data_IF_531802368772
#
_entry.id   IF_531802368772
#
_cell.length_a   1.000
_cell.length_b   1.000
_cell.length_c   1.000
_cell.angle_alpha   90.00
_cell.angle_beta   90.00
_cell.angle_gamma   90.00
#
_symmetry.space_group_name_H-M   'P 1'
#
loop_
_entity.id
_entity.type
_entity.pdbx_description
1 polymer ?
#
# COMPACT_ATOMS: atom_id res chain seq x y z
N UNK A 1 -56.32 92.48 -22.33
CA UNK A 1 -56.98 91.05 -23.65
C UNK A 1 -57.27 89.48 -22.83
N UNK A 2 -57.81 89.18 -22.32
CA UNK A 2 -58.52 88.18 -23.18
C UNK A 2 -58.42 86.70 -23.81
N UNK A 3 -58.45 85.50 -23.54
CA UNK A 3 -59.62 84.76 -22.58
C UNK A 3 -58.94 83.87 -22.51
N UNK A 4 -59.85 82.94 -21.25
CA UNK A 4 -59.61 81.29 -21.02
C UNK A 4 -58.40 80.48 -21.91
N UNK A 5 -58.39 78.89 -21.12
CA UNK A 5 -59.13 78.17 -19.86
C UNK A 5 -58.07 76.49 -20.13
N UNK A 6 -58.30 75.81 -19.24
CA UNK A 6 -58.63 75.53 -18.19
C UNK A 6 -58.09 74.99 -17.05
N UNK A 7 -58.48 73.63 -15.89
CA UNK A 7 -57.20 72.64 -15.25
C UNK A 7 -57.45 71.61 -16.05
N UNK A 8 -56.26 70.96 -16.29
CA UNK A 8 -56.00 69.35 -15.88
C UNK A 8 -54.80 68.78 -15.09
N UNK A 9 -55.29 67.91 -14.09
CA UNK A 9 -54.09 67.42 -13.36
C UNK A 9 -53.25 66.41 -14.18
N UNK A 10 -51.84 66.58 -14.78
CA UNK A 10 -51.58 65.26 -15.64
C UNK A 10 -51.63 63.99 -14.46
N UNK A 11 -52.02 63.38 -14.17
CA UNK A 11 -51.80 61.38 -13.48
C UNK A 11 -50.47 61.14 -14.17
N UNK A 12 -49.55 60.51 -13.47
CA UNK A 12 -48.54 59.85 -13.68
C UNK A 12 -48.41 58.60 -14.46
N UNK A 13 -47.85 58.61 -15.57
CA UNK A 13 -48.28 57.32 -16.04
C UNK A 13 -47.75 55.83 -15.36
N UNK A 14 -48.61 55.38 -15.19
CA UNK A 14 -48.62 54.16 -14.77
C UNK A 14 -47.85 53.26 -15.49
N UNK A 15 -46.74 52.41 -14.81
CA UNK A 15 -45.39 51.66 -15.64
C UNK A 15 -46.18 50.32 -15.25
N UNK A 16 -46.41 49.80 -16.74
CA UNK A 16 -46.79 48.26 -17.06
C UNK A 16 -45.61 47.44 -16.44
N UNK A 17 -46.08 46.82 -15.37
CA UNK A 17 -45.34 46.09 -14.73
C UNK A 17 -44.95 44.86 -14.71
N UNK A 18 -43.90 44.27 -16.16
CA UNK A 18 -43.63 42.99 -16.37
C UNK A 18 -43.03 42.64 -15.41
N UNK A 19 -44.42 41.38 -14.60
CA UNK A 19 -44.48 40.75 -13.89
C UNK A 19 -43.34 38.97 -14.12
N UNK A 20 -42.11 39.79 -14.66
CA UNK A 20 -41.06 38.59 -14.80
C UNK A 20 -41.13 37.34 -13.70
N UNK A 21 -41.56 35.96 -14.16
CA UNK A 21 -41.43 35.34 -12.70
C UNK A 21 -39.91 35.01 -12.98
N UNK A 22 -39.67 35.06 -10.91
CA UNK A 22 -38.45 34.91 -10.54
C UNK A 22 -38.12 33.57 -11.09
N UNK A 23 -37.82 32.81 -11.54
CA UNK A 23 -37.27 31.22 -11.91
C UNK A 23 -36.12 31.51 -10.22
N UNK A 24 -37.03 30.40 -9.99
CA UNK A 24 -35.84 29.89 -8.78
C UNK A 24 -35.28 29.02 -9.27
N UNK A 25 -34.18 29.55 -10.09
CA UNK A 25 -32.62 28.26 -10.71
C UNK A 25 -32.17 28.03 -9.17
N UNK A 26 -32.73 26.43 -8.78
CA UNK A 26 -31.94 26.06 -7.51
C UNK A 26 -31.08 25.13 -8.78
N UNK A 27 -30.07 26.24 -8.56
CA UNK A 27 -28.35 25.75 -9.16
C UNK A 27 -28.12 24.19 -8.23
N UNK A 28 -27.99 23.18 -8.98
CA UNK A 28 -27.69 21.90 -8.51
C UNK A 28 -26.73 22.19 -7.81
N UNK A 29 -26.11 22.00 -6.72
CA UNK A 29 -25.14 21.86 -5.76
C UNK A 29 -24.65 20.70 -5.21
N UNK A 30 -23.55 20.90 -7.12
CA UNK A 30 -22.91 19.65 -7.17
C UNK A 30 -22.03 19.54 -6.11
N UNK A 31 -21.76 18.13 -5.92
CA UNK A 31 -21.33 17.55 -4.00
C UNK A 31 -19.95 17.20 -4.59
N UNK A 32 -19.30 17.87 -6.07
CA UNK A 32 -18.28 17.26 -6.30
C UNK A 32 -17.18 18.69 -6.85
N UNK A 33 -17.65 20.26 -6.17
CA UNK A 33 -16.55 20.97 -6.22
C UNK A 33 -16.07 21.66 -4.80
N UNK A 34 -17.19 21.22 -4.04
CA UNK A 34 -17.04 21.33 -2.63
C UNK A 34 -16.41 20.25 -1.65
N UNK A 35 -15.26 19.47 -1.37
CA UNK A 35 -14.94 18.72 -0.80
C UNK A 35 -15.69 18.71 0.33
N UNK A 36 -16.89 17.87 0.40
CA UNK A 36 -17.50 17.96 1.72
C UNK A 36 -16.78 18.34 3.07
N UNK A 37 -17.02 18.80 4.34
CA UNK A 37 -16.67 19.56 5.59
C UNK A 37 -15.36 18.68 6.19
N UNK A 38 -16.07 17.72 6.08
CA UNK A 38 -15.49 16.04 6.86
C UNK A 38 -14.10 15.82 5.76
N UNK A 39 -14.15 16.26 4.61
CA UNK A 39 -12.50 15.75 4.20
C UNK A 39 -11.77 17.61 3.92
N UNK A 40 -12.39 17.98 4.42
CA UNK A 40 -11.44 19.69 5.14
C UNK A 40 -10.63 19.31 6.23
N UNK A 41 -11.69 18.83 7.04
CA UNK A 41 -10.79 18.37 8.32
C UNK A 41 -9.71 17.03 8.70
N UNK A 42 -9.81 16.40 7.70
CA UNK A 42 -9.08 15.33 6.91
C UNK A 42 -7.64 15.89 6.38
N UNK A 43 -7.74 16.36 5.58
CA UNK A 43 -6.78 17.31 4.57
C UNK A 43 -6.00 17.62 5.80
N UNK A 44 -6.61 19.16 6.32
CA UNK A 44 -5.89 19.97 7.19
C UNK A 44 -5.22 19.94 8.38
N UNK A 45 -5.63 17.92 8.48
CA UNK A 45 -4.90 17.50 10.06
C UNK A 45 -3.97 16.34 9.26
N UNK A 46 -3.72 16.18 8.02
CA UNK A 46 -2.68 15.40 7.44
C UNK A 46 -1.36 16.58 7.06
N UNK A 47 -1.91 17.70 6.70
CA UNK A 47 -0.95 18.68 6.42
C UNK A 47 -0.27 19.50 7.87
N UNK A 48 -0.87 18.86 8.78
CA UNK A 48 0.03 19.96 9.83
C UNK A 48 1.37 19.51 10.09
N UNK A 49 2.17 20.52 11.13
CA UNK A 49 3.46 19.86 11.90
C UNK A 49 2.94 19.08 13.05
N UNK A 50 2.30 17.27 12.88
CA UNK A 50 1.83 16.59 14.13
C UNK A 50 3.28 15.91 14.11
N UNK A 51 3.48 15.61 15.71
CA UNK A 51 4.84 14.74 16.03
C UNK A 51 4.46 13.61 16.05
N UNK A 52 5.28 12.89 14.72
CA UNK A 52 5.12 11.42 14.38
C UNK A 52 4.49 10.50 15.14
N UNK A 53 4.68 10.46 16.46
CA UNK A 53 4.24 9.38 17.08
C UNK A 53 2.68 9.95 17.87
N UNK A 54 2.65 11.36 17.52
CA UNK A 54 1.17 11.59 17.59
C UNK A 54 0.26 11.33 16.51
N UNK A 55 0.72 11.27 15.55
CA UNK A 55 -0.09 10.82 14.11
C UNK A 55 -0.20 9.88 13.28
N UNK A 56 0.73 8.73 14.53
CA UNK A 56 1.25 7.23 14.18
C UNK A 56 -0.27 6.52 14.17
N UNK A 57 -1.06 6.62 15.19
CA UNK A 57 -2.61 6.11 15.11
C UNK A 57 -3.28 6.11 14.07
N UNK A 58 -3.23 7.36 13.57
CA UNK A 58 -4.25 7.48 12.70
C UNK A 58 -3.76 7.49 10.78
N UNK A 59 -2.70 7.69 11.02
CA UNK A 59 -1.64 6.82 9.30
C UNK A 59 -1.95 5.12 9.94
N UNK A 60 -1.92 4.60 10.88
CA UNK A 60 -1.99 3.04 10.80
C UNK A 60 -3.62 2.64 10.69
N UNK A 61 -4.26 3.35 11.14
CA UNK A 61 -5.36 2.83 10.68
C UNK A 61 -5.93 3.13 9.04
N UNK A 62 -5.80 4.60 8.64
CA UNK A 62 -6.00 4.79 6.90
C UNK A 62 -4.79 3.63 6.20
N UNK A 63 -3.77 3.66 6.42
CA UNK A 63 -3.02 2.43 6.03
C UNK A 63 -3.06 0.85 5.95
N UNK A 64 -4.14 0.59 7.39
CA UNK A 64 -4.62 -0.55 7.01
C UNK A 64 -5.79 -0.78 6.56
N UNK A 65 -6.67 0.34 6.59
CA UNK A 65 -7.74 0.50 5.15
C UNK A 65 -7.71 0.29 4.10
N UNK A 66 -6.34 1.12 3.27
CA UNK A 66 -5.73 0.74 2.27
C UNK A 66 -5.22 -0.64 1.88
N UNK A 67 -4.21 -1.19 2.55
CA UNK A 67 -4.08 -2.36 2.36
C UNK A 67 -4.88 -3.27 1.96
N UNK A 68 -6.06 -3.55 2.19
CA UNK A 68 -6.85 -4.49 1.84
C UNK A 68 -8.20 -4.01 1.11
N UNK A 69 -8.21 -2.57 0.84
CA UNK A 69 -8.77 -1.47 -0.39
C UNK A 69 -8.88 -1.35 -1.45
N UNK A 70 -7.00 -1.24 -1.62
CA UNK A 70 -6.74 -0.75 -3.11
C UNK A 70 -6.04 -1.79 -3.54
N UNK A 71 -6.21 -2.49 -4.77
CA UNK A 71 -5.17 -3.63 -5.42
C UNK A 71 -3.97 -3.00 -5.52
N UNK A 72 -3.56 -1.78 -5.96
CA UNK A 72 -2.20 -1.06 -6.06
C UNK A 72 -1.19 -1.75 -4.68
N UNK A 73 -1.96 -1.69 -3.04
CA UNK A 73 -1.34 -1.86 -2.39
C UNK A 73 -1.09 -2.96 -1.94
N UNK A 74 -2.22 -3.92 -2.37
CA UNK A 74 -2.10 -5.21 -2.21
C UNK A 74 -1.06 -6.02 -2.46
N UNK A 75 -1.27 -5.58 -3.80
CA UNK A 75 -0.13 -6.23 -4.89
C UNK A 75 1.29 -5.70 -4.91
N UNK A 76 1.42 -4.85 -3.58
CA UNK A 76 2.86 -4.54 -3.50
C UNK A 76 3.56 -4.88 -2.29
N UNK A 77 2.41 -5.50 -1.05
CA UNK A 77 2.46 -6.13 -0.05
C UNK A 77 3.08 -7.82 -0.80
N UNK A 78 2.62 -8.44 -1.60
CA UNK A 78 2.77 -9.39 -2.07
C UNK A 78 4.44 -9.64 -2.97
N UNK A 79 4.28 -8.58 -3.58
CA UNK A 79 5.87 -8.07 -3.84
C UNK A 79 6.67 -7.91 -3.00
N UNK A 80 6.69 -7.22 -2.09
CA UNK A 80 7.98 -6.79 -0.86
C UNK A 80 8.28 -8.22 -0.44
N UNK A 81 7.16 -8.89 0.45
CA UNK A 81 7.67 -10.17 0.62
C UNK A 81 8.31 -11.10 0.04
N UNK A 82 7.59 -11.38 -1.58
CA UNK A 82 8.56 -12.11 -2.27
C UNK A 82 9.83 -11.33 -2.92
N UNK A 83 10.38 -10.41 -2.36
CA UNK A 83 11.59 -9.63 -3.07
C UNK A 83 12.44 -9.34 -1.62
N UNK A 84 11.56 -9.69 -0.68
CA UNK A 84 12.75 -9.33 0.44
C UNK A 84 13.09 -10.66 0.70
N UNK A 85 11.85 -11.63 1.36
CA UNK A 85 12.26 -13.07 1.99
C UNK A 85 12.39 -13.86 1.08
N UNK A 86 11.72 -13.78 0.16
CA UNK A 86 12.10 -14.98 -1.25
C UNK A 86 11.25 -16.00 -0.76
N UNK A 87 11.51 -16.96 -1.42
CA UNK A 87 11.23 -18.55 -1.40
C UNK A 87 11.41 -19.34 -0.35
N UNK A 88 12.76 -19.02 0.71
CA UNK A 88 12.42 -19.72 1.91
C UNK A 88 13.42 -18.93 3.15
N UNK A 89 12.71 -17.97 2.75
CA UNK A 89 13.10 -16.52 4.08
C UNK A 89 14.17 -16.53 4.18
N UNK A 90 14.66 -16.57 5.64
CA UNK A 90 16.49 -16.46 6.01
C UNK A 90 17.06 -17.57 6.61
N UNK A 91 17.86 -18.53 5.84
CA UNK A 91 18.38 -19.38 6.11
C UNK A 91 19.65 -19.11 7.63
N UNK A 92 19.48 -19.82 8.68
CA UNK A 92 20.74 -19.84 9.33
C UNK A 92 21.69 -20.27 8.83
N UNK A 93 22.67 -19.87 8.58
CA UNK A 93 24.69 -20.38 8.90
C UNK A 93 24.88 -19.99 10.24
N UNK A 94 26.13 -21.03 10.24
CA UNK A 94 26.64 -21.10 11.92
C UNK A 94 27.98 -22.54 10.59
N UNK A 95 29.17 -20.59 10.81
CA UNK A 95 30.46 -21.31 10.44
C UNK A 95 31.30 -21.53 11.61
N UNK A 96 30.97 -22.14 12.65
CA UNK A 96 32.69 -22.48 13.58
C UNK A 96 33.47 -23.80 13.02
N UNK A 97 34.40 -24.21 12.98
CA UNK A 97 35.21 -24.96 12.94
C UNK A 97 34.85 -26.44 12.99
N UNK A 98 33.77 -26.96 13.88
CA UNK A 98 32.85 -28.19 14.05
C UNK A 98 31.54 -28.46 12.69
N UNK A 99 31.81 -28.99 11.60
CA UNK A 99 30.94 -29.00 10.65
C UNK A 99 29.52 -29.79 11.81
N UNK A 100 29.52 -30.76 12.52
CA UNK A 100 28.58 -31.61 13.06
C UNK A 100 27.83 -31.08 13.94
N UNK A 101 29.13 -29.99 14.70
CA UNK A 101 27.89 -28.99 15.49
C UNK A 101 27.14 -27.80 14.78
N UNK A 102 27.91 -27.47 13.43
CA UNK A 102 27.20 -26.67 13.23
C UNK A 102 25.58 -27.12 12.41
N UNK A 103 25.55 -28.12 11.93
CA UNK A 103 24.59 -28.85 11.52
C UNK A 103 23.39 -29.57 12.28
N UNK A 104 24.16 -30.09 13.54
CA UNK A 104 23.44 -30.30 14.74
C UNK A 104 22.51 -29.04 15.04
N UNK A 105 22.77 -27.56 15.26
CA UNK A 105 22.34 -26.81 15.56
C UNK A 105 21.57 -26.37 14.34
N UNK A 106 22.11 -26.15 13.43
CA UNK A 106 20.80 -25.71 11.84
C UNK A 106 19.38 -26.40 11.77
N UNK A 107 19.77 -27.88 12.07
CA UNK A 107 18.69 -28.85 12.35
C UNK A 107 17.79 -28.73 13.38
N UNK A 108 18.34 -28.32 14.51
CA UNK A 108 17.29 -28.06 15.59
C UNK A 108 16.89 -26.77 15.34
N UNK A 109 17.56 -25.95 15.17
CA UNK A 109 17.03 -24.27 14.78
C UNK A 109 15.41 -24.73 13.90
N UNK A 110 15.75 -24.98 12.71
CA UNK A 110 14.69 -25.63 11.75
C UNK A 110 13.62 -25.99 12.05
N UNK A 111 13.94 -27.54 13.42
CA UNK A 111 12.79 -28.52 13.86
C UNK A 111 12.21 -26.95 14.63
N UNK A 112 12.72 -26.11 15.38
CA UNK A 112 11.74 -24.88 16.17
C UNK A 112 10.94 -24.22 15.24
N UNK A 113 11.58 -23.54 13.86
CA UNK A 113 10.51 -22.96 13.03
C UNK A 113 9.59 -23.37 13.12
N UNK A 114 9.19 -24.82 12.92
CA UNK A 114 7.90 -25.23 12.34
C UNK A 114 7.23 -25.40 14.05
N UNK A 115 7.96 -24.96 15.06
CA UNK A 115 6.99 -25.04 16.68
C UNK A 115 7.23 -23.89 17.31
N UNK A 116 7.32 -23.03 16.64
CA UNK A 116 8.18 -21.54 17.28
C UNK A 116 6.72 -20.95 17.45
N UNK A 117 5.27 -20.72 16.91
CA UNK A 117 4.24 -20.22 17.50
C UNK A 117 3.40 -20.83 18.63
N UNK A 118 3.20 -19.81 19.99
CA UNK A 118 2.55 -20.58 21.48
C UNK A 118 1.58 -21.14 20.88
N UNK A 119 0.39 -20.85 19.81
CA UNK A 119 -0.75 -21.26 19.26
C UNK A 119 -0.68 -22.53 18.61
N UNK A 120 0.32 -22.88 17.76
CA UNK A 120 0.90 -23.81 16.83
C UNK A 120 -0.57 -23.49 15.56
N UNK A 121 -0.27 -22.26 15.44
CA UNK A 121 -1.07 -21.80 13.94
C UNK A 121 -0.27 -21.22 13.12
N UNK A 122 1.22 -21.16 13.40
CA UNK A 122 2.19 -20.14 12.25
C UNK A 122 3.69 -20.52 12.43
N UNK A 123 4.26 -20.99 11.60
CA UNK A 123 5.22 -21.33 11.54
C UNK A 123 6.20 -20.28 11.69
N UNK A 124 7.20 -20.21 11.30
CA UNK A 124 8.75 -18.96 11.36
C UNK A 124 8.23 -17.91 10.31
N UNK A 125 8.20 -18.72 8.66
CA UNK A 125 7.63 -17.81 7.74
C UNK A 125 7.18 -16.96 7.68
N UNK A 126 5.66 -17.18 8.56
CA UNK A 126 4.78 -17.12 8.82
C UNK A 126 5.01 -15.62 9.60
N UNK A 127 5.41 -16.11 10.56
CA UNK A 127 5.95 -14.45 11.39
C UNK A 127 7.46 -13.55 10.95
N UNK A 128 7.74 -14.01 9.43
CA UNK A 128 8.45 -13.43 8.79
C UNK A 128 7.87 -12.21 8.10
N UNK A 129 6.56 -12.92 7.44
CA UNK A 129 6.31 -12.50 6.10
C UNK A 129 5.19 -11.48 7.02
N UNK A 130 4.48 -11.63 8.37
CA UNK A 130 3.67 -10.78 8.90
C UNK A 130 4.26 -9.98 9.69
N UNK A 131 5.31 -10.22 10.37
CA UNK A 131 6.42 -8.88 10.43
C UNK A 131 6.90 -8.01 9.50
N UNK A 132 6.86 -8.73 8.26
CA UNK A 132 7.89 -7.17 7.50
C UNK A 132 6.38 -6.44 6.85
N UNK A 133 5.23 -7.22 6.39
CA UNK A 133 3.80 -6.74 6.34
C UNK A 133 3.49 -5.76 7.24
N UNK A 134 3.54 -6.02 8.63
CA UNK A 134 3.17 -5.07 10.07
C UNK A 134 4.55 -3.81 9.87
N UNK A 135 5.81 -3.96 9.65
CA UNK A 135 6.54 -2.53 9.29
C UNK A 135 6.04 -1.90 8.37
N UNK A 136 5.69 -2.63 6.98
CA UNK A 136 5.21 -1.98 5.91
C UNK A 136 3.94 -0.74 6.38
N UNK A 137 2.84 -1.89 6.86
CA UNK A 137 1.74 -1.33 7.09
C UNK A 137 1.43 -0.68 8.34
N UNK A 138 1.72 -1.02 9.26
CA UNK A 138 1.80 -0.50 10.69
C UNK A 138 2.70 0.39 11.09
N UNK A 139 3.98 0.41 10.40
CA UNK A 139 5.32 0.78 10.74
C UNK A 139 5.93 0.38 11.76
N UNK A 140 6.15 -0.81 12.48
CA UNK A 140 6.61 -1.55 13.73
C UNK A 140 5.32 -2.99 13.40
N UNK A 141 6.28 -3.79 14.02
CA UNK A 141 5.55 -4.89 15.06
C UNK A 141 6.56 -5.44 16.22
N UNK A 142 5.81 -6.19 16.77
CA UNK A 142 6.16 -6.09 18.14
C UNK A 142 5.73 -8.45 17.85
N UNK A 143 6.68 -9.00 18.75
CA UNK A 143 7.07 -10.47 18.93
C UNK A 143 7.46 -10.25 20.37
N UNK A 144 6.36 -10.92 20.96
CA UNK A 144 6.31 -11.29 22.47
C UNK A 144 7.07 -12.70 22.58
N UNK A 145 8.16 -13.06 23.61
CA UNK A 145 9.17 -13.95 23.85
C UNK A 145 8.29 -14.58 24.33
N UNK A 146 7.84 -15.77 24.38
CA UNK A 146 7.65 -16.67 25.60
C UNK A 146 8.92 -17.79 25.93
N UNK A 147 9.06 -17.64 27.09
CA UNK A 147 10.47 -18.81 27.72
C UNK A 147 9.97 -19.72 28.30
N UNK A 148 9.80 -20.80 27.83
CA UNK A 148 9.55 -22.02 28.55
C UNK A 148 11.02 -23.65 28.31
N UNK A 149 11.04 -24.56 28.72
CA UNK A 149 11.42 -26.10 27.72
C UNK A 149 11.70 -25.42 26.24
N UNK A 150 10.64 -24.96 25.59
CA UNK A 150 11.52 -24.29 24.04
C UNK A 150 10.91 -22.76 24.19
N UNK A 151 11.59 -22.15 23.39
CA UNK A 151 11.36 -20.77 23.15
C UNK A 151 9.28 -20.70 22.30
N UNK A 152 8.39 -19.89 22.64
CA UNK A 152 7.70 -19.77 22.12
C UNK A 152 7.26 -18.54 21.59
N UNK A 153 6.40 -18.68 21.20
CA UNK A 153 6.19 -16.54 20.17
C UNK A 153 5.06 -16.18 19.73
N UNK A 154 4.71 -15.15 20.38
CA UNK A 154 3.59 -14.58 19.81
C UNK A 154 3.50 -13.45 19.35
N UNK A 155 2.81 -12.94 18.47
CA UNK A 155 2.64 -11.82 17.75
C UNK A 155 1.36 -11.02 18.05
N UNK A 156 2.12 -9.61 18.69
CA UNK A 156 1.30 -8.41 19.04
C UNK A 156 0.85 -7.28 17.84
N UNK A 157 -0.15 -7.55 17.47
CA UNK A 157 -0.60 -6.57 16.51
C UNK A 157 -0.57 -4.54 17.29
N UNK A 158 0.31 -3.82 16.35
CA UNK A 158 0.73 -3.06 16.85
C UNK A 158 -0.22 -1.56 17.25
N UNK A 159 -2.01 -1.99 16.93
CA UNK A 159 -2.76 -1.41 17.43
C UNK A 159 -3.27 -2.05 18.54
N UNK A 160 -2.76 -3.43 19.29
CA UNK A 160 -3.31 -3.58 20.88
C UNK A 160 -2.10 -3.24 21.55
N UNK A 161 -1.32 -2.04 21.03
CA UNK A 161 -0.26 -1.44 21.92
C UNK A 161 -1.33 0.18 21.92
N UNK A 162 -1.51 0.38 23.63
CA UNK A 162 -2.45 1.48 23.15
C UNK A 162 -1.70 3.05 23.28
N UNK A 163 -1.57 2.96 22.36
CA UNK A 163 -1.06 4.53 21.94
C UNK A 163 -1.86 5.80 22.09
N UNK A 164 -3.09 5.54 22.73
CA UNK A 164 -3.69 6.90 23.65
C UNK A 164 -3.18 6.90 24.89
N UNK A 165 -2.33 5.85 25.73
CA UNK A 165 -2.25 5.74 27.07
C UNK A 165 -0.62 6.77 27.49
N UNK A 166 -0.48 7.70 27.81
CA UNK A 166 0.73 8.54 27.95
C UNK A 166 0.46 9.00 29.29
N UNK A 167 1.30 8.77 30.08
CA UNK A 167 1.58 9.36 31.87
C UNK A 167 3.04 9.75 31.80
N UNK A 168 3.38 11.43 31.88
CA UNK A 168 4.83 11.99 32.13
C UNK A 168 5.50 11.33 33.15
N UNK A 169 4.41 10.90 34.35
CA UNK A 169 4.54 11.42 35.51
C UNK A 169 5.66 9.85 35.65
N UNK A 170 4.97 8.91 35.18
CA UNK A 170 5.60 7.50 35.19
C UNK A 170 6.50 7.11 34.02
N UNK A 171 6.66 8.35 33.15
CA UNK A 171 7.84 8.01 31.82
C UNK A 171 6.87 7.27 30.96
N UNK A 172 5.63 7.44 31.05
CA UNK A 172 4.56 6.31 29.77
C UNK A 172 4.38 7.39 29.00
N UNK A 173 4.85 6.75 27.64
CA UNK A 173 4.60 7.36 26.16
C UNK A 173 4.05 6.84 24.94
N UNK A 174 2.68 6.88 24.86
CA UNK A 174 1.98 5.69 23.26
C UNK A 174 1.89 5.17 23.85
N UNK A 175 1.52 4.26 25.39
CA UNK A 175 1.80 2.58 25.49
C UNK A 175 3.23 2.01 25.89
N UNK A 176 4.03 2.76 25.95
CA UNK A 176 5.67 2.30 25.96
C UNK A 176 6.13 3.10 27.55
N UNK A 177 6.52 2.26 28.23
CA UNK A 177 6.83 3.03 30.14
C UNK A 177 8.51 2.52 29.36
N UNK A 178 9.08 3.66 29.52
CA UNK A 178 10.24 4.45 29.09
C UNK A 178 11.33 4.69 31.01
N UNK A 179 12.56 3.92 30.76
CA UNK A 179 13.43 4.13 31.76
C UNK A 179 13.55 5.08 32.29
N UNK A 180 13.42 5.94 31.68
CA UNK A 180 13.75 7.87 31.97
C UNK A 180 12.91 8.39 30.86
N UNK A 181 12.43 9.88 31.13
CA UNK A 181 12.38 11.29 30.48
C UNK A 181 12.33 10.85 28.70
N UNK A 182 14.01 10.78 28.90
CA UNK A 182 14.46 11.31 27.85
C UNK A 182 15.32 9.66 27.03
N UNK A 183 15.43 8.48 27.79
CA UNK A 183 15.41 7.48 27.50
C UNK A 183 15.05 6.59 26.51
N UNK A 184 15.24 6.00 25.14
CA UNK A 184 14.82 5.17 24.05
C UNK A 184 14.61 3.75 25.29
N UNK A 185 15.11 3.53 26.10
CA UNK A 185 15.09 2.05 26.40
C UNK A 185 13.66 1.83 27.28
N UNK A 186 12.77 0.86 26.07
CA UNK A 186 11.68 0.06 26.91
C UNK A 186 11.63 -0.15 28.09
N UNK A 187 10.93 -0.35 29.06
CA UNK A 187 10.59 -1.00 30.45
C UNK A 187 9.82 -1.77 30.19
N UNK A 188 8.29 -1.43 30.00
CA UNK A 188 7.01 -2.47 29.73
C UNK A 188 6.45 -1.91 28.66
N UNK A 189 5.62 -2.85 27.93
CA UNK A 189 4.78 -2.27 27.05
C UNK A 189 2.98 -2.80 27.47
N UNK A 190 2.27 -1.53 27.34
CA UNK A 190 0.81 -1.49 27.73
C UNK A 190 -0.29 -2.04 26.43
N UNK A 191 -0.64 -3.58 26.42
CA UNK A 191 -1.58 -4.21 25.39
C UNK A 191 -2.86 -3.81 26.48
N UNK A 192 -3.58 -3.13 25.27
CA UNK A 192 -5.07 -3.05 25.62
C UNK A 192 -5.92 -4.48 25.51
N UNK A 193 -6.64 -4.77 26.51
CA UNK A 193 -7.47 -6.15 26.06
C UNK A 193 -8.86 -5.60 26.32
N UNK A 194 -8.87 -4.37 26.27
CA UNK A 194 -10.57 -4.20 26.54
C UNK A 194 -10.86 -2.84 27.00
N UNK A 195 -11.87 -2.05 26.70
CA UNK A 195 -11.88 -0.95 27.06
C UNK A 195 -11.05 0.29 28.11
N UNK A 196 -11.24 -0.86 29.23
CA UNK A 196 -10.04 -0.29 30.37
C UNK A 196 -9.31 -1.16 30.60
N UNK A 197 -9.04 -2.56 30.51
CA UNK A 197 -7.79 -3.18 30.74
C UNK A 197 -6.94 -3.37 29.76
N UNK A 198 -5.74 -2.60 30.94
CA UNK A 198 -4.08 -2.88 30.22
C UNK A 198 -3.42 -3.84 30.59
N UNK A 199 -2.89 -5.02 30.19
CA UNK A 199 -2.01 -5.17 30.46
C UNK A 199 -0.20 -5.00 30.19
N UNK A 200 0.31 -4.99 31.31
CA UNK A 200 1.94 -4.18 31.00
C UNK A 200 2.99 -6.08 31.08
N UNK A 201 3.47 -5.61 29.41
CA UNK A 201 4.26 -6.77 29.28
C UNK A 201 6.07 -6.01 29.36
N UNK A 202 6.81 -6.92 30.19
CA UNK A 202 8.04 -6.67 30.66
C UNK A 202 9.04 -6.70 28.69
N UNK A 203 9.33 -5.47 28.64
CA UNK A 203 10.41 -5.14 27.50
C UNK A 203 11.36 -6.44 27.19
N UNK A 204 12.30 -6.98 28.12
CA UNK A 204 12.74 -8.01 28.14
C UNK A 204 12.42 -9.33 27.23
N UNK A 205 10.52 -9.41 27.59
CA UNK A 205 9.64 -10.58 26.95
C UNK A 205 9.28 -9.66 25.79
N UNK A 206 9.75 -8.49 24.83
CA UNK A 206 9.13 -8.23 23.89
C UNK A 206 10.33 -7.37 22.87
N UNK A 207 10.47 -8.25 21.59
CA UNK A 207 10.97 -7.09 20.40
C UNK A 207 10.14 -6.85 19.88
N UNK A 208 10.76 -5.28 19.90
CA UNK A 208 9.77 -4.07 19.52
C UNK A 208 10.61 -3.55 17.60
N UNK A 209 10.15 -4.25 17.00
CA UNK A 209 11.01 -4.23 15.29
C UNK A 209 10.03 -3.10 15.07
N UNK A 210 11.15 -1.67 14.88
CA UNK A 210 10.41 0.06 14.11
C UNK A 210 11.90 0.27 13.33
N UNK A 211 11.55 0.88 12.09
CA UNK A 211 12.39 1.98 11.28
C UNK A 211 12.10 3.44 11.92
N UNK A 212 12.65 4.51 13.14
CA UNK A 212 12.96 5.77 13.83
C UNK A 212 12.63 6.53 12.23
N UNK A 213 11.95 7.34 11.88
CA UNK A 213 12.43 8.66 11.14
C UNK A 213 13.44 9.93 11.93
N UNK A 214 12.42 10.35 13.22
CA UNK A 214 13.62 10.69 14.08
C UNK A 214 14.06 9.92 15.22
N UNK A 215 15.25 10.30 16.02
CA UNK A 215 16.31 9.44 17.11
C UNK A 215 15.29 9.25 18.03
N UNK A 216 14.19 10.61 18.63
CA UNK A 216 13.72 10.00 19.76
C UNK A 216 12.47 9.83 19.18
N UNK A 217 11.55 9.08 18.48
CA UNK A 217 10.82 8.38 18.05
C UNK A 217 10.34 7.28 18.74
N UNK A 218 8.89 7.32 19.11
CA UNK A 218 8.75 6.13 20.50
C UNK A 218 8.03 5.10 19.61
N UNK A 219 7.20 5.40 18.46
CA UNK A 219 6.63 4.37 17.75
C UNK A 219 6.85 4.53 16.00
N UNK A 220 6.73 3.22 15.47
CA UNK A 220 7.14 3.06 14.21
C UNK A 220 5.98 3.52 13.47
N UNK A 221 6.38 4.74 12.14
CA UNK A 221 5.52 4.90 11.02
C UNK A 221 5.25 4.77 9.85
N UNK A 222 3.81 3.82 9.47
CA UNK A 222 3.51 2.95 8.40
C UNK A 222 4.22 3.43 7.37
N UNK A 223 4.92 2.64 6.49
CA UNK A 223 5.43 3.35 4.69
C UNK A 223 4.93 3.58 4.03
N UNK A 224 3.15 3.19 3.61
CA UNK A 224 1.96 3.88 3.14
C UNK A 224 1.50 5.06 3.96
N UNK A 225 2.28 5.59 4.48
CA UNK A 225 1.71 7.19 5.29
C UNK A 225 1.75 8.09 4.39
N UNK A 226 2.39 8.53 3.36
CA UNK A 226 3.08 9.45 2.51
C UNK A 226 2.49 8.79 0.92
N UNK A 227 1.99 7.69 0.83
CA UNK A 227 0.89 7.36 -0.66
C UNK A 227 -0.17 7.55 0.00
N UNK A 228 -0.75 8.08 1.19
CA UNK A 228 -2.57 7.41 1.52
C UNK A 228 -2.78 8.55 0.42
N UNK A 229 -2.66 10.24 1.17
CA UNK A 229 -3.06 10.85 -0.08
C UNK A 229 -3.05 10.77 -1.69
N UNK A 230 -2.59 10.26 -2.34
CA UNK A 230 -2.19 10.34 -3.36
C UNK A 230 -3.07 9.38 -3.87
N UNK A 231 -3.02 8.24 -3.38
CA UNK A 231 -3.99 6.84 -3.55
C UNK A 231 -5.81 7.23 -3.12
N UNK A 232 -5.63 8.26 -2.06
CA UNK A 232 -7.17 8.50 -1.76
C UNK A 232 -8.06 9.75 -2.78
N UNK A 233 -6.75 10.39 -3.26
CA UNK A 233 -7.30 11.58 -4.71
C UNK A 233 -7.68 10.76 -5.91
N UNK A 234 -6.64 9.39 -6.51
CA UNK A 234 -6.56 8.27 -7.16
C UNK A 234 -8.29 8.27 -7.49
N UNK A 235 -8.13 7.77 -6.33
CA UNK A 235 -9.62 6.57 -5.59
C UNK A 235 -10.60 7.67 -6.25
N UNK A 236 -10.58 9.26 -5.34
CA UNK A 236 -11.63 9.71 -5.58
C UNK A 236 -12.03 10.40 -7.22
N UNK A 237 -10.75 10.53 -7.86
CA UNK A 237 -11.31 10.68 -9.70
C UNK A 237 -11.62 9.66 -10.24
N UNK A 238 -10.90 8.51 -10.04
CA UNK A 238 -11.59 7.35 -10.41
C UNK A 238 -12.96 7.05 -10.05
N UNK A 239 -13.90 7.31 -8.91
CA UNK A 239 -15.37 7.36 -8.75
C UNK A 239 -15.92 8.67 -9.16
N UNK A 240 -15.15 10.02 -9.16
CA UNK A 240 -16.28 11.37 -10.14
C UNK A 240 -16.09 10.26 -11.82
N UNK A 241 -14.74 10.12 -12.29
CA UNK A 241 -14.96 9.78 -13.94
C UNK A 241 -15.69 8.94 -14.12
N UNK A 242 -15.96 7.99 -13.19
CA UNK A 242 -16.92 6.59 -13.55
C UNK A 242 -18.40 6.81 -13.40
N UNK A 243 -18.38 7.76 -12.14
CA UNK A 243 -19.73 8.12 -12.23
C UNK A 243 -20.32 9.20 -13.32
N UNK A 244 -19.87 10.17 -13.67
CA UNK A 244 -19.97 11.00 -14.70
C UNK A 244 -19.88 10.34 -16.15
N UNK A 245 -19.32 9.41 -16.15
CA UNK A 245 -19.38 8.24 -17.74
C UNK A 245 -20.74 7.93 -17.43
N UNK A 246 -20.87 7.42 -16.25
CA UNK A 246 -22.56 6.65 -16.34
C UNK A 246 -23.34 7.94 -16.56
N UNK A 247 -23.23 8.86 -16.39
CA UNK A 247 -23.93 10.41 -15.83
C UNK A 247 -24.19 10.62 -17.80
N UNK A 248 -23.44 10.39 -18.16
CA UNK A 248 -23.13 10.97 -19.70
C UNK A 248 -24.00 9.42 -20.40
N UNK A 249 -24.18 8.80 -19.99
CA UNK A 249 -24.79 7.07 -20.80
C UNK A 249 -26.23 7.42 -20.67
N UNK A 250 -26.32 7.67 -19.45
CA UNK A 250 -27.64 7.50 -19.19
C UNK A 250 -28.36 9.00 -19.15
N UNK A 251 -27.93 9.89 -19.76
CA UNK A 251 -28.54 11.23 -20.09
C UNK A 251 -28.63 11.49 -21.43
N UNK A 252 -29.58 11.13 -22.28
CA UNK A 252 -30.40 10.85 -23.28
C UNK A 252 -30.05 12.62 -24.08
N UNK A 253 -30.48 13.34 -23.37
CA UNK A 253 -30.36 14.97 -23.70
C UNK A 253 -31.19 15.67 -22.80
N UNK A 254 -31.58 16.99 -23.42
CA UNK A 254 -32.83 18.35 -23.01
C UNK A 254 -33.55 18.74 -23.82
N UNK A 255 -35.02 18.92 -23.46
CA UNK A 255 -35.78 19.69 -24.55
C UNK A 255 -35.31 21.16 -24.23
N UNK A 256 -35.56 22.04 -25.50
CA UNK A 256 -35.29 23.28 -25.13
C UNK A 256 -36.38 23.95 -26.56
N UNK A 257 -37.10 25.10 -25.21
CA UNK A 257 -38.02 25.48 -25.95
C UNK A 257 -37.18 26.18 -27.45
N UNK A 258 -37.57 26.35 -28.98
CA UNK A 258 -36.80 27.25 -29.48
C UNK A 258 -37.93 28.58 -30.41
N UNK A 259 -36.85 29.86 -29.64
CA UNK A 259 -37.58 30.90 -29.89
C UNK A 259 -36.80 31.85 -29.91
N UNK A 260 -36.14 32.19 -31.11
CA UNK A 260 -35.52 33.81 -31.21
C UNK A 260 -36.73 34.85 -31.14
N UNK A 261 -36.96 34.98 -30.02
CA UNK A 261 -37.10 36.54 -29.36
C UNK A 261 -38.84 36.28 -29.25
N UNK A 262 -39.07 35.05 -28.94
CA UNK A 262 -40.85 35.05 -27.94
C UNK A 262 -40.60 34.80 -26.74
N UNK A 263 -40.99 35.34 -25.96
CA UNK A 263 -41.53 34.59 -24.55
C UNK A 263 -43.22 33.60 -25.22
N UNK A 264 -42.56 32.70 -25.72
CA UNK A 264 -44.00 31.78 -26.05
C UNK A 264 -45.11 31.19 -25.08
N UNK A 265 -45.19 32.19 -24.52
CA UNK A 265 -46.85 32.12 -23.80
C UNK A 265 -47.80 31.92 -24.31
N UNK A 266 -48.32 30.97 -25.00
CA UNK A 266 -49.65 30.69 -25.20
C UNK A 266 -50.42 32.10 -24.90
N UNK A 267 -50.94 32.92 -26.73
CA UNK A 267 -51.42 33.93 -26.56
C UNK A 267 -52.82 33.47 -25.97
N UNK A 268 -53.25 33.99 -24.89
CA UNK A 268 -54.25 34.20 -23.66
C UNK A 268 -55.52 34.89 -24.68
N UNK A 269 -56.70 33.55 -25.12
CA UNK A 269 -57.55 33.68 -25.78
C UNK A 269 -58.66 34.47 -24.83
N UNK A 270 -58.95 35.56 -24.96
CA UNK A 270 -59.48 36.31 -24.12
C UNK A 270 -60.82 36.29 -24.52
N UNK A 271 -62.00 35.89 -23.92
CA UNK A 271 -63.33 35.92 -24.14
C UNK A 271 -64.06 37.35 -24.65
N UNK A 272 -64.15 38.43 -25.97
CA UNK A 272 -64.26 39.43 -26.14
C UNK A 272 -65.62 40.10 -25.46
N UNK A 273 -66.30 39.56 -24.80
CA UNK A 273 -67.29 40.39 -23.65
C UNK A 273 -67.10 40.21 -22.39
N UNK A 274 -66.22 39.29 -21.81
CA UNK A 274 -65.77 39.17 -20.49
C UNK A 274 -64.23 39.44 -20.13
N UNK A 275 -63.27 39.40 -20.76
CA UNK A 275 -62.15 39.47 -20.27
C UNK A 275 -61.36 39.13 -19.14
N UNK A 276 -61.90 38.17 -18.63
CA UNK A 276 -61.27 37.00 -17.71
C UNK A 276 -60.55 35.85 -18.24
N UNK A 277 -59.48 35.24 -17.84
CA UNK A 277 -58.71 33.99 -18.37
C UNK A 277 -58.93 32.88 -17.88
N UNK A 278 -59.50 32.07 -19.48
CA UNK A 278 -60.04 30.68 -18.97
C UNK A 278 -58.59 29.90 -19.19
N UNK A 279 -58.52 29.66 -17.45
CA UNK A 279 -57.05 28.77 -16.81
C UNK A 279 -57.27 27.19 -17.43
N UNK A 280 -57.79 27.27 -18.55
CA UNK A 280 -57.21 25.51 -18.58
C UNK A 280 -55.61 25.59 -19.40
N UNK A 281 -54.82 25.35 -18.25
CA UNK A 281 -53.04 25.09 -18.37
C UNK A 281 -53.36 23.66 -19.17
N UNK A 282 -52.96 24.36 -20.57
CA UNK A 282 -52.24 23.38 -21.91
C UNK A 282 -51.31 22.79 -20.79
N UNK A 283 -50.85 21.64 -20.42
CA UNK A 283 -49.84 20.84 -19.38
C UNK A 283 -49.29 20.31 -20.97
N UNK A 284 -47.91 20.66 -20.84
CA UNK A 284 -46.45 20.45 -21.23
C UNK A 284 -46.56 19.18 -20.79
N UNK A 285 -46.75 17.77 -20.95
CA UNK A 285 -46.81 16.63 -20.71
C UNK A 285 -44.93 16.35 -20.60
N UNK A 286 -44.22 17.09 -19.64
CA UNK A 286 -43.27 16.70 -19.98
C UNK A 286 -42.46 15.33 -19.89
N UNK A 287 -41.52 14.34 -20.28
CA UNK A 287 -41.94 13.26 -19.68
C UNK A 287 -40.69 12.97 -18.27
N UNK A 288 -41.56 12.98 -17.47
CA UNK A 288 -40.52 12.83 -15.97
C UNK A 288 -39.44 12.20 -16.02
N UNK A 289 -39.40 10.71 -17.10
CA UNK A 289 -38.63 9.98 -16.88
C UNK A 289 -38.08 9.58 -18.39
N UNK A 290 -36.97 9.56 -18.38
CA UNK A 290 -36.33 8.88 -19.91
C UNK A 290 -35.53 7.68 -19.90
N UNK A 291 -35.85 6.76 -20.65
CA UNK A 291 -35.78 5.35 -21.02
C UNK A 291 -34.32 5.77 -21.59
N UNK A 292 -33.35 5.23 -21.49
CA UNK A 292 -32.09 5.26 -22.64
C UNK A 292 -32.29 4.59 -23.63
N UNK A 293 -32.53 4.95 -25.00
CA UNK A 293 -32.11 4.54 -26.24
C UNK A 293 -33.85 4.83 -26.91
N UNK A 294 -34.56 5.44 -26.51
CA UNK A 294 -36.55 5.72 -26.52
C UNK A 294 -35.96 7.31 -27.29
N UNK A 295 -36.34 7.35 -28.30
CA UNK A 295 -36.63 9.21 -28.66
C UNK A 295 -38.28 9.35 -28.94
N UNK A 296 -39.05 10.10 -28.11
CA UNK A 296 -40.41 10.41 -28.37
C UNK A 296 -40.89 11.41 -29.21
N UNK A 297 -41.93 11.33 -29.86
CA UNK A 297 -42.24 12.32 -30.74
C UNK A 297 -42.22 13.64 -30.20
N UNK A 298 -41.67 14.91 -30.70
CA UNK A 298 -41.68 15.96 -30.28
C UNK A 298 -42.71 17.25 -30.84
N UNK A 299 -43.41 17.75 -30.19
CA UNK A 299 -44.22 19.08 -30.54
C UNK A 299 -43.57 20.15 -30.71
N UNK A 300 -44.34 21.05 -31.63
CA UNK A 300 -43.65 22.23 -32.85
C UNK A 300 -43.31 23.43 -31.67
N UNK A 301 -42.06 23.55 -32.01
CA UNK A 301 -41.10 24.47 -31.21
C UNK A 301 -40.43 23.79 -30.26
N UNK A 302 -40.49 22.46 -30.05
CA UNK A 302 -39.26 22.07 -29.18
C UNK A 302 -37.94 21.51 -30.01
N UNK A 303 -36.81 21.23 -29.39
CA UNK A 303 -35.77 21.30 -29.82
C UNK A 303 -34.60 20.50 -28.71
N UNK A 304 -34.59 19.05 -29.58
CA UNK A 304 -33.29 18.11 -28.20
C UNK A 304 -31.95 18.86 -28.79
N UNK A 305 -31.56 19.08 -27.54
CA UNK A 305 -30.22 19.38 -27.39
C UNK A 305 -29.55 18.35 -26.13
N UNK A 306 -28.54 17.37 -27.11
CA UNK A 306 -28.23 16.31 -26.68
C UNK A 306 -26.73 17.27 -26.12
N UNK A 307 -26.04 16.07 -25.27
CA UNK A 307 -24.68 16.78 -24.51
C UNK A 307 -23.76 16.07 -24.77
N UNK A 308 -22.96 16.61 -25.93
CA UNK A 308 -21.70 16.32 -26.59
C UNK A 308 -20.62 15.65 -25.36
N UNK A 309 -20.75 14.47 -25.40
CA UNK A 309 -19.95 13.25 -24.61
C UNK A 309 -18.43 13.76 -24.49
N UNK A 310 -18.41 15.04 -22.97
CA UNK A 310 -17.04 15.03 -22.85
C UNK A 310 -15.96 13.75 -22.65
N UNK A 311 -15.28 13.75 -23.63
CA UNK A 311 -13.94 12.63 -23.50
C UNK A 311 -12.33 12.88 -22.91
N UNK A 312 -12.57 13.18 -21.96
CA UNK A 312 -11.23 13.58 -21.09
C UNK A 312 -9.95 12.27 -21.55
N UNK A 313 -9.13 13.37 -22.76
CA UNK A 313 -8.40 13.04 -22.89
C UNK A 313 -6.61 12.82 -22.56
N UNK A 314 -6.71 13.00 -21.02
CA UNK A 314 -5.52 13.20 -19.98
C UNK A 314 -5.67 12.47 -19.10
N UNK A 315 -6.70 11.23 -18.79
CA UNK A 315 -7.13 10.60 -17.55
C UNK A 315 -5.44 9.69 -17.39
N UNK A 316 -5.30 8.98 -18.56
CA UNK A 316 -4.26 7.73 -18.97
C UNK A 316 -2.92 8.80 -18.15
N UNK A 317 -2.57 9.69 -18.49
CA UNK A 317 -1.09 10.59 -18.00
C UNK A 317 -1.70 10.93 -16.19
N UNK A 318 -3.09 11.62 -15.44
CA UNK A 318 -3.23 12.11 -14.63
C UNK A 318 -2.51 10.50 -13.48
N UNK A 319 -3.37 9.59 -13.68
CA UNK A 319 -3.05 8.09 -13.33
C UNK A 319 -2.18 7.26 -13.02
N UNK A 320 -1.33 7.61 -14.44
CA UNK A 320 0.29 7.43 -14.55
C UNK A 320 1.19 7.76 -13.54
N UNK A 321 0.93 9.51 -13.49
CA UNK A 321 1.62 10.99 -12.85
C UNK A 321 1.36 10.12 -11.11
N UNK A 322 0.12 9.96 -11.00
CA UNK A 322 -0.18 9.44 -9.32
C UNK A 322 0.37 7.86 -9.17
N UNK A 323 0.67 7.21 -9.99
CA UNK A 323 1.32 5.90 -9.86
C UNK A 323 2.56 5.44 -9.32
N UNK A 324 3.07 6.87 -10.12
CA UNK A 324 4.75 7.27 -10.64
C UNK A 324 5.12 7.74 -8.97
N UNK A 325 4.01 8.84 -8.67
CA UNK A 325 3.98 9.35 -7.25
C UNK A 325 3.82 8.38 -6.22
N UNK A 326 3.02 7.10 -5.82
CA UNK A 326 2.98 6.34 -5.14
C UNK A 326 4.41 5.19 -5.50
N UNK A 327 4.52 4.91 -6.21
CA UNK A 327 5.51 4.38 -6.55
C UNK A 327 7.13 4.87 -5.55
N UNK A 328 6.91 5.97 -5.84
CA UNK A 328 8.28 6.62 -5.46
C UNK A 328 8.03 6.78 -4.01
N UNK A 329 7.22 6.90 -3.45
CA UNK A 329 7.01 7.34 -2.00
C UNK A 329 7.45 5.78 -1.04
N UNK A 330 7.02 4.90 -2.09
CA UNK A 330 7.15 3.31 -1.70
C UNK A 330 8.32 3.37 -1.34
N UNK A 331 9.41 2.99 -2.28
CA UNK A 331 10.63 3.21 -2.73
C UNK A 331 11.06 2.49 -3.92
N UNK A 332 9.91 1.97 -5.10
CA UNK A 332 9.97 1.11 -5.86
C UNK A 332 9.79 2.37 -7.41
N UNK A 333 9.80 1.36 -8.61
CA UNK A 333 9.49 2.21 -9.80
C UNK A 333 8.16 1.98 -10.01
N UNK A 334 7.65 2.67 -10.56
CA UNK A 334 6.37 2.35 -11.25
C UNK A 334 5.87 1.07 -12.20
N UNK A 335 7.59 0.65 -12.60
CA UNK A 335 6.97 -0.38 -13.78
C UNK A 335 7.03 -1.52 -12.33
N UNK A 336 7.30 -1.75 -11.94
CA UNK A 336 7.64 -2.80 -10.51
C UNK A 336 6.41 -2.66 -9.79
N UNK A 337 5.64 -1.46 -9.30
CA UNK A 337 4.81 -1.40 -8.77
C UNK A 337 3.13 -1.92 -9.79
N UNK A 338 3.56 -1.49 -11.05
CA UNK A 338 2.24 -1.90 -11.74
C UNK A 338 2.13 -2.95 -12.85
N UNK A 339 3.50 -3.62 -12.86
CA UNK A 339 3.36 -4.53 -13.61
C UNK A 339 3.54 -3.85 -15.46
N UNK A 340 3.29 -2.42 -15.62
CA UNK A 340 3.82 -2.15 -16.80
C UNK A 340 5.08 -2.05 -17.71
N UNK A 341 5.48 -2.85 -18.78
CA UNK A 341 7.05 -2.86 -19.21
C UNK A 341 6.74 -2.71 -20.74
N UNK A 342 6.04 -1.50 -20.74
CA UNK A 342 6.08 -1.37 -22.53
C UNK A 342 6.84 -0.08 -22.50
N UNK A 343 6.98 0.71 -21.62
CA UNK A 343 8.43 2.33 -21.96
C UNK A 343 9.39 1.31 -21.64
N UNK A 344 10.04 0.46 -21.05
CA UNK A 344 11.05 0.24 -20.18
C UNK A 344 12.08 -0.27 -21.20
N UNK A 345 13.43 0.22 -21.59
CA UNK A 345 14.36 -0.79 -22.58
C UNK A 345 15.11 -1.71 -21.15
N UNK A 346 15.69 -2.16 -21.84
CA UNK A 346 16.72 -3.18 -20.94
C UNK A 346 17.68 -2.37 -19.43
N UNK A 347 18.22 -1.49 -20.10
CA UNK A 347 19.28 -1.32 -19.60
C UNK A 347 18.94 0.40 -18.50
N UNK A 348 17.50 0.49 -18.62
CA UNK A 348 16.46 1.32 -17.76
C UNK A 348 15.88 0.11 -16.96
N UNK A 349 15.98 -0.70 -17.25
CA UNK A 349 15.12 -2.17 -16.64
C UNK A 349 16.15 -2.44 -15.19
N UNK A 350 17.05 -3.02 -16.18
CA UNK A 350 18.37 -2.74 -14.79
C UNK A 350 18.83 -1.84 -14.12
N UNK A 351 19.29 -0.87 -14.58
CA UNK A 351 19.40 0.25 -13.56
C UNK A 351 18.23 0.58 -12.19
N UNK A 352 17.02 0.36 -12.74
CA UNK A 352 15.65 0.60 -11.87
C UNK A 352 16.01 -0.41 -10.56
N UNK A 353 15.57 -1.88 -11.62
CA UNK A 353 15.83 -3.17 -10.64
C UNK A 353 16.96 -3.36 -9.28
N UNK A 354 18.34 -2.49 -10.33
CA UNK A 354 19.66 -2.57 -9.40
C UNK A 354 19.43 -1.80 -7.93
N UNK A 355 18.63 -0.42 -7.93
CA UNK A 355 18.25 0.18 -7.13
C UNK A 355 17.42 -0.24 -6.00
N UNK A 356 16.61 -0.85 -6.37
CA UNK A 356 15.74 -1.17 -5.75
C UNK A 356 15.89 -2.67 -5.23
N UNK A 357 16.57 -3.38 -5.44
CA UNK A 357 17.30 -4.64 -4.93
C UNK A 357 18.24 -4.29 -3.84
N UNK A 358 18.89 -2.66 -3.84
CA UNK A 358 20.20 -2.28 -3.17
C UNK A 358 19.25 -1.74 -2.12
N UNK A 359 17.69 -1.27 -2.56
CA UNK A 359 16.49 -1.08 -1.11
C UNK A 359 16.31 -2.09 0.05
N UNK A 360 15.87 -3.27 -1.28
CA UNK A 360 15.35 -4.47 -0.70
C UNK A 360 16.67 -5.27 0.79
N UNK A 361 18.46 -5.40 0.12
CA UNK A 361 19.04 -5.40 0.61
C UNK A 361 18.75 -4.90 2.15
N UNK A 362 18.65 -3.63 2.15
CA UNK A 362 18.52 -2.75 3.14
C UNK A 362 17.78 -3.34 4.77
N UNK A 363 16.46 -3.29 3.68
CA UNK A 363 15.32 -4.22 4.61
C UNK A 363 15.95 -5.80 4.92
N UNK A 364 16.18 -6.19 4.12
CA UNK A 364 16.83 -7.69 4.55
C UNK A 364 17.70 -7.88 5.99
N UNK A 365 18.66 -6.76 5.62
CA UNK A 365 19.51 -6.25 7.02
C UNK A 365 19.20 -5.90 8.02
N UNK A 366 18.15 -5.07 8.36
CA UNK A 366 17.35 -4.20 9.28
C UNK A 366 16.14 -5.53 9.82
N UNK A 367 15.59 -6.53 8.96
CA UNK A 367 15.33 -8.08 9.69
C UNK A 367 15.77 -8.67 10.30
N UNK A 368 17.26 -8.97 9.80
CA UNK A 368 18.53 -9.52 10.54
C UNK A 368 18.77 -9.61 11.47
N UNK A 369 18.92 -7.89 11.84
CA UNK A 369 19.67 -7.54 13.13
C UNK A 369 18.92 -7.36 14.45
N UNK A 370 17.42 -7.14 13.88
CA UNK A 370 16.36 -6.95 14.54
C UNK A 370 15.30 -7.61 15.28
N UNK A 371 14.89 -8.59 14.31
CA UNK A 371 14.15 -10.00 14.21
C UNK A 371 15.11 -11.27 14.48
N UNK A 372 15.48 -11.31 13.59
CA UNK A 372 16.45 -12.97 13.57
C UNK A 372 17.57 -13.01 14.94
N UNK A 373 18.37 -12.03 14.23
CA UNK A 373 19.44 -11.77 15.39
C UNK A 373 19.40 -11.72 17.07
N UNK A 374 17.88 -11.56 17.28
CA UNK A 374 17.41 -11.48 18.25
C UNK A 374 16.84 -12.71 19.02
N UNK A 375 16.01 -13.12 18.26
CA UNK A 375 15.13 -14.26 18.07
C UNK A 375 16.20 -15.61 18.46
N UNK A 376 17.06 -15.94 17.67
CA UNK A 376 17.74 -16.78 17.52
C UNK A 376 19.09 -16.49 18.87
N UNK A 377 19.28 -15.64 19.56
CA UNK A 377 20.28 -15.51 20.37
C UNK A 377 19.62 -15.73 21.87
N UNK A 378 17.75 -15.73 21.86
CA UNK A 378 17.37 -16.23 23.08
C UNK A 378 16.64 -17.78 22.89
N UNK A 379 16.45 -17.94 21.83
CA UNK A 379 16.41 -19.49 21.44
C UNK A 379 18.04 -20.47 21.82
N UNK A 380 19.12 -20.01 21.28
CA UNK A 380 20.18 -20.66 21.68
C UNK A 380 20.53 -20.48 22.85
N UNK A 381 20.00 -19.18 23.82
CA UNK A 381 20.45 -19.22 25.42
C UNK A 381 19.18 -19.93 25.82
N UNK A 382 17.89 -20.80 25.22
CA UNK A 382 16.80 -21.45 26.04
C UNK A 382 17.62 -22.84 25.62
N UNK A 383 18.67 -23.37 24.78
CA UNK A 383 19.03 -24.50 24.47
C UNK A 383 20.47 -24.78 25.55
N UNK A 384 21.11 -23.55 25.50
CA UNK A 384 21.99 -23.71 26.87
C UNK A 384 21.37 -23.57 28.71
N UNK A 385 20.40 -23.11 28.40
CA UNK A 385 19.28 -23.50 30.30
C UNK A 385 18.93 -25.05 29.87
N UNK A 386 18.65 -25.68 28.99
CA UNK A 386 18.27 -26.48 28.47
C UNK A 386 19.38 -27.97 28.69
N UNK A 387 20.76 -27.66 28.74
CA UNK A 387 21.90 -28.33 28.67
C UNK A 387 21.60 -28.86 27.32
N UNK A 388 20.93 -28.77 26.71
CA UNK A 388 21.13 -29.19 24.73
C UNK A 388 22.34 -28.82 24.06
N UNK A 389 22.78 -27.59 24.09
CA UNK A 389 24.30 -27.40 24.05
C UNK A 389 24.85 -26.69 25.41
N UNK A 390 26.45 -27.10 25.32
CA UNK A 390 27.52 -26.84 26.35
C UNK A 390 27.81 -25.03 26.49
N UNK A 391 28.35 -24.93 27.51
CA UNK A 391 28.46 -23.28 27.58
C UNK A 391 29.73 -22.85 26.82
N UNK A 392 30.85 -23.88 26.22
CA UNK A 392 31.66 -23.74 24.64
C UNK A 392 31.27 -23.72 23.93
N UNK A 393 30.24 -24.30 23.10
CA UNK A 393 29.07 -24.72 22.05
C UNK A 393 28.24 -23.31 22.12
N UNK A 394 27.81 -22.72 23.08
CA UNK A 394 26.94 -21.28 23.12
C UNK A 394 27.87 -20.22 22.77
N UNK A 395 29.18 -20.34 23.22
CA UNK A 395 29.97 -19.18 22.76
C UNK A 395 30.85 -19.44 21.66
N UNK A 396 31.40 -20.56 21.19
CA UNK A 396 31.43 -20.79 19.89
C UNK A 396 30.58 -20.58 18.08
N UNK A 397 28.83 -20.90 19.04
CA UNK A 397 27.78 -20.65 18.16
C UNK A 397 28.01 -18.83 18.18
N UNK A 398 27.63 -18.02 19.23
CA UNK A 398 27.47 -16.62 19.05
C UNK A 398 27.85 -15.77 18.37
N UNK A 399 29.46 -16.75 17.77
CA UNK A 399 30.42 -15.08 17.95
C UNK A 399 30.56 -15.69 16.01
N UNK A 400 29.49 -16.98 15.50
CA UNK A 400 30.25 -17.25 14.39
C UNK A 400 28.85 -17.61 13.35
N UNK A 401 27.63 -16.99 13.98
CA UNK A 401 25.97 -17.31 13.41
C UNK A 401 26.10 -16.14 12.56
N UNK A 402 24.99 -16.66 11.38
CA UNK A 402 24.48 -14.89 10.07
C UNK A 402 23.43 -16.13 9.62
N UNK A 403 22.22 -15.35 9.58
CA UNK A 403 21.23 -15.30 8.50
C UNK A 403 21.29 -15.43 7.36
N UNK A 404 21.23 -15.67 6.43
CA UNK A 404 21.36 -15.33 4.86
C UNK A 404 20.34 -14.95 4.10
N UNK A 405 19.79 -14.36 3.45
CA UNK A 405 18.66 -14.04 3.01
C UNK A 405 18.93 -14.59 1.26
N UNK A 406 17.58 -14.95 1.22
CA UNK A 406 18.04 -15.21 -0.60
C UNK A 406 18.45 -14.22 -1.84
N UNK A 407 19.31 -14.75 -3.02
CA UNK A 407 19.81 -13.44 -3.53
C UNK A 407 18.57 -13.88 -4.62
N UNK A 408 19.26 -12.59 -5.36
CA UNK A 408 18.57 -12.43 -6.73
C UNK A 408 19.25 -12.74 -8.23
N UNK A 409 18.19 -13.47 -8.97
CA UNK A 409 18.57 -13.98 -10.45
C UNK A 409 19.21 -12.63 -11.34
N UNK A 410 19.58 -12.78 -12.38
CA UNK A 410 20.23 -12.21 -13.03
C UNK A 410 19.03 -12.07 -13.96
N UNK A 411 18.99 -10.43 -14.45
CA UNK A 411 18.10 -10.11 -15.49
C UNK A 411 18.28 -10.80 -17.24
N UNK A 412 19.84 -10.39 -17.21
CA UNK A 412 20.53 -11.30 -18.83
C UNK A 412 21.06 -12.25 -18.23
N UNK A 413 21.03 -13.58 -17.75
CA UNK A 413 22.04 -14.41 -17.65
C UNK A 413 23.53 -14.31 -18.48
N UNK A 414 23.27 -14.25 -19.43
CA UNK A 414 24.61 -14.56 -20.82
C UNK A 414 25.00 -13.56 -20.49
N UNK A 415 24.97 -11.89 -20.70
CA UNK A 415 25.62 -10.97 -20.27
C UNK A 415 26.43 -11.09 -18.87
N UNK A 416 25.46 -10.79 -17.85
CA UNK A 416 26.52 -10.90 -16.32
C UNK A 416 26.92 -11.98 -15.80
N UNK A 417 26.70 -13.33 -16.51
CA UNK A 417 27.66 -14.44 -16.39
C UNK A 417 29.08 -13.86 -17.16
N UNK A 418 28.92 -13.81 -18.47
CA UNK A 418 30.18 -13.30 -19.10
C UNK A 418 31.07 -11.44 -18.48
N UNK A 419 29.82 -11.12 -17.87
CA UNK A 419 30.84 -9.76 -17.22
C UNK A 419 31.75 -10.17 -15.64
N UNK A 420 30.91 -11.18 -15.14
CA UNK A 420 31.62 -11.90 -13.96
C UNK A 420 32.82 -12.49 -14.13
N UNK A 421 32.64 -13.60 -15.52
CA UNK A 421 33.85 -13.89 -16.10
C UNK A 421 35.22 -13.16 -16.11
N UNK A 422 34.94 -12.13 -16.51
CA UNK A 422 35.87 -11.17 -17.37
C UNK A 422 35.87 -10.27 -15.95
N UNK A 423 35.23 -10.17 -15.04
CA UNK A 423 35.56 -9.33 -13.76
C UNK A 423 36.62 -10.28 -12.64
N UNK A 424 36.48 -12.30 -12.76
CA UNK A 424 37.40 -12.86 -12.56
C UNK A 424 38.72 -12.75 -12.91
N UNK A 425 38.63 -12.64 -14.02
CA UNK A 425 39.71 -13.02 -15.19
C UNK A 425 40.46 -11.75 -14.69
N UNK A 426 40.30 -10.85 -14.33
CA UNK A 426 40.57 -9.03 -14.50
C UNK A 426 40.96 -9.27 -12.94
N UNK A 427 41.01 -10.23 -11.97
CA UNK A 427 40.84 -9.83 -10.64
C UNK A 427 40.51 -8.81 -9.59
N UNK A 428 39.21 -8.01 -10.09
CA UNK A 428 38.34 -7.64 -9.75
C UNK A 428 37.02 -8.07 -8.92
N UNK A 429 37.04 -9.28 -8.97
CA UNK A 429 36.08 -10.20 -8.07
C UNK A 429 36.14 -11.30 -8.42
N UNK A 430 35.73 -12.30 -6.90
CA UNK A 430 36.24 -13.14 -6.27
C UNK A 430 35.07 -14.63 -6.86
N UNK A 431 35.30 -15.63 -7.11
CA UNK A 431 34.18 -16.48 -7.16
C UNK A 431 33.34 -16.77 -5.66
N UNK A 432 33.86 -16.56 -4.97
CA UNK A 432 33.14 -16.44 -3.55
C UNK A 432 32.21 -15.78 -3.57
N UNK A 433 32.73 -14.20 -4.08
CA UNK A 433 31.74 -13.42 -3.68
C UNK A 433 30.81 -13.41 -4.89
N UNK A 434 31.03 -13.84 -6.22
CA UNK A 434 29.77 -13.93 -7.39
C UNK A 434 28.76 -15.20 -6.27
N UNK A 435 29.08 -16.25 -6.11
CA UNK A 435 28.64 -17.35 -4.85
C UNK A 435 27.86 -16.51 -3.84
N UNK A 436 28.30 -15.86 -3.14
CA UNK A 436 27.76 -14.79 -2.35
C UNK A 436 26.28 -14.32 -2.24
N UNK A 437 26.64 -13.47 -3.73
CA UNK A 437 25.73 -12.38 -4.58
C UNK A 437 24.32 -13.77 -4.72
N UNK A 438 24.56 -14.38 -4.92
CA UNK A 438 23.23 -15.33 -5.03
C UNK A 438 22.48 -16.02 -3.84
N UNK A 439 23.24 -15.71 -2.80
CA UNK A 439 23.18 -16.62 -1.65
C UNK A 439 24.18 -17.49 -1.12
N UNK A 440 24.48 -18.38 -1.95
CA UNK A 440 25.25 -19.38 -2.32
C UNK A 440 26.82 -19.51 -1.23
N UNK A 441 26.46 -20.72 -0.08
CA UNK A 441 27.87 -20.67 0.50
C UNK A 441 28.89 -21.15 -0.50
N UNK A 442 30.24 -20.50 -0.26
CA UNK A 442 31.64 -21.73 -0.66
C UNK A 442 31.41 -23.09 -0.45
N UNK A 443 31.54 -23.32 0.87
CA UNK A 443 31.52 -25.03 1.23
C UNK A 443 30.46 -25.94 0.86
N UNK A 444 29.02 -25.29 0.83
CA UNK A 444 28.08 -26.25 0.90
C UNK A 444 28.13 -26.29 -0.97
N UNK A 445 28.62 -25.33 -1.88
CA UNK A 445 28.92 -25.38 -3.00
C UNK A 445 29.82 -26.32 -3.49
N UNK A 446 31.10 -26.47 -2.83
CA UNK A 446 32.14 -27.49 -2.96
C UNK A 446 31.45 -29.07 -2.63
N UNK A 447 30.64 -29.32 -2.01
CA UNK A 447 29.91 -30.52 -1.53
C UNK A 447 29.12 -30.45 -2.52
N UNK A 448 28.27 -29.62 -2.78
CA UNK A 448 27.19 -29.86 -4.06
C UNK A 448 28.13 -30.57 -5.31
N UNK A 449 29.11 -29.42 -6.14
CA UNK A 449 30.08 -29.93 -6.51
C UNK A 449 30.74 -30.92 -7.10
N UNK A 450 31.01 -31.77 -5.94
CA UNK A 450 31.43 -33.12 -5.58
C UNK A 450 30.65 -34.00 -5.74
N UNK A 451 29.32 -33.65 -5.49
CA UNK A 451 28.15 -34.83 -5.82
C UNK A 451 27.88 -34.55 -7.50
N UNK A 452 28.12 -33.69 -7.94
CA UNK A 452 27.69 -33.08 -9.19
C UNK A 452 28.98 -33.98 -10.28
N UNK A 453 30.28 -33.86 -9.78
CA UNK A 453 31.01 -34.98 -10.49
C UNK A 453 30.76 -36.36 -10.15
N UNK A 454 30.41 -36.71 -9.22
CA UNK A 454 29.24 -38.59 -9.30
C UNK A 454 28.63 -38.47 -10.50
N UNK A 455 27.39 -37.31 -10.19
CA UNK A 455 26.27 -37.41 -10.97
C UNK A 455 27.17 -37.55 -12.89
N UNK A 456 27.64 -36.92 -12.54
CA UNK A 456 28.67 -36.72 -14.27
C UNK A 456 29.11 -37.95 -14.89
N UNK A 457 29.83 -38.80 -13.80
CA UNK A 457 30.54 -39.82 -13.88
C UNK A 457 29.79 -40.88 -13.99
N UNK A 458 28.28 -40.83 -13.38
CA UNK A 458 27.16 -41.81 -13.86
C UNK A 458 26.59 -41.46 -15.43
N UNK A 459 26.24 -40.22 -15.69
CA UNK A 459 25.68 -39.76 -17.12
C UNK A 459 26.62 -40.77 -17.93
N UNK A 460 27.92 -40.27 -18.08
CA UNK A 460 29.52 -41.09 -18.57
C UNK A 460 29.04 -42.51 -18.84
N UNK A 461 28.26 -43.32 -17.67
CA UNK A 461 28.10 -44.70 -17.67
C UNK A 461 26.97 -44.92 -18.37
N UNK A 462 26.08 -44.54 -18.42
CA UNK A 462 24.78 -44.37 -18.92
C UNK A 462 24.83 -43.73 -20.55
N UNK A 463 25.51 -42.82 -20.88
CA UNK A 463 25.69 -42.89 -21.75
C UNK A 463 26.75 -44.13 -22.79
N UNK A 464 27.68 -44.73 -22.37
CA UNK A 464 28.44 -45.65 -22.67
C UNK A 464 27.44 -47.05 -22.79
N UNK A 465 26.26 -47.39 -22.10
CA UNK A 465 25.35 -48.29 -21.77
C UNK A 465 24.93 -48.20 -23.45
N UNK A 466 24.27 -46.40 -23.44
CA UNK A 466 23.16 -46.61 -24.82
C UNK A 466 23.55 -46.84 -25.87
N UNK A 467 25.01 -45.93 -26.43
CA UNK A 467 25.90 -46.70 -27.28
C UNK A 467 26.74 -48.26 -27.39
N UNK A 468 26.56 -48.96 -26.35
CA UNK A 468 26.55 -50.13 -26.50
C UNK A 468 25.98 -50.57 -26.96
N UNK A 469 24.42 -50.38 -26.60
CA UNK A 469 23.26 -51.34 -27.06
C UNK A 469 22.92 -50.80 -28.90
N UNK A 470 22.95 -49.44 -28.45
CA UNK A 470 22.99 -49.53 -30.40
C UNK A 470 23.84 -49.80 -31.17
N UNK A 471 24.91 -50.91 -31.13
CA UNK A 471 25.32 -51.42 -31.72
C UNK A 471 25.52 -52.99 -31.68
N UNK A 472 23.88 -53.48 -31.74
CA UNK A 472 23.54 -54.88 -31.51
C UNK A 472 22.36 -55.28 -32.35
N UNK A 473 21.93 -53.88 -33.04
CA UNK A 473 20.79 -54.31 -34.01
C UNK A 473 21.75 -54.75 -35.49
#
# INVERSE_FOLDING_TARGET
MKFFNLFSKKQPKGKSGFFKPKAKVQMFRYPSIEAPEINQGELSRLVRNIEPDRANKILRHQARSISTAVSLASGFFDMIDSEVLGEQGFILDIATKNKDLNTKIQNAFWRWQEDCCIYGVYDFEDYEELTLNALYRDGEAFIRLVRGETLKMELISAESIDSDYTDESKFIFYGIEKQSKFSLTPVRYFVKRDHNERIGIEAKDVIHIRKPMIAEQTRGNSKLATAIFDIHQKDKFKKAELNRARLASEMTGFYTQKDEGGIGGIAPEFDEETGELTNESAKIDLPENVETGTMRYLDAGIEPKFIDPHNPTNIEFFLKSTNQEVARSLGISYATLTGDLREVNYSSIRQGTTSERRGFKRVQNFLRRKMHNAIFKEWLKIELLMNRISPKEYGEILDHFSFKPQGWEYIDPNKEVSANAKAIECGFKTRIEVLREKGIEYDTYLDELEKEKQIVQKLQEIEKIRKGNSGRE
#
